data_IF_084647674762
#
_entry.id   IF_084647674762
#
_cell.length_a   1.000
_cell.length_b   1.000
_cell.length_c   1.000
_cell.angle_alpha   90.00
_cell.angle_beta   90.00
_cell.angle_gamma   90.00
#
_symmetry.space_group_name_H-M   'P 1'
#
loop_
_entity.id
_entity.type
_entity.pdbx_description
1 polymer ?
#
# COMPACT_ATOMS: atom_id res chain seq x y z
N UNK A 1 -17.85 8.52 0.42
CA UNK A 1 -16.94 7.72 -0.69
C UNK A 1 -17.86 6.74 -0.95
N UNK A 2 -17.95 5.99 -1.90
CA UNK A 2 -18.02 4.87 -2.64
C UNK A 2 -17.47 3.90 -2.92
N UNK A 3 -17.35 3.05 -2.18
CA UNK A 3 -15.95 1.79 -2.31
C UNK A 3 -16.00 1.20 -3.68
N UNK A 4 -17.36 0.94 -3.56
CA UNK A 4 -17.50 -0.13 -5.05
C UNK A 4 -17.23 1.31 -6.56
N UNK A 5 -17.55 2.38 -6.29
CA UNK A 5 -16.84 3.25 -7.54
C UNK A 5 -14.79 3.21 -7.68
N UNK A 6 -14.93 3.44 -6.47
CA UNK A 6 -13.65 3.65 -6.31
C UNK A 6 -12.23 2.06 -6.97
N UNK A 7 -13.11 1.07 -6.30
CA UNK A 7 -12.71 -0.23 -6.61
C UNK A 7 -12.70 -0.59 -8.38
N UNK A 8 -13.75 0.35 -8.72
CA UNK A 8 -14.09 0.29 -10.19
C UNK A 8 -13.90 1.07 -11.21
N UNK A 9 -13.12 1.65 -10.73
CA UNK A 9 -12.30 3.04 -11.23
C UNK A 9 -11.00 3.32 -11.33
N UNK A 10 -10.55 2.14 -9.86
CA UNK A 10 -9.18 2.17 -9.57
C UNK A 10 -8.10 1.09 -10.94
N UNK A 11 -7.26 2.29 -11.24
CA UNK A 11 -5.97 1.07 -11.86
C UNK A 11 -4.82 1.29 -11.72
N UNK A 12 -3.95 0.17 -12.05
CA UNK A 12 -2.48 0.78 -12.18
C UNK A 12 -2.02 1.60 -13.01
N UNK A 13 -1.63 3.52 -12.91
CA UNK A 13 -1.21 4.09 -14.14
C UNK A 13 0.60 4.45 -13.81
N UNK A 14 0.98 4.18 -14.88
CA UNK A 14 2.56 4.18 -15.15
C UNK A 14 3.04 5.39 -15.38
N UNK A 15 2.09 5.95 -15.90
CA UNK A 15 2.50 7.57 -16.76
C UNK A 15 2.27 8.35 -15.12
N UNK A 16 3.38 9.06 -15.12
CA UNK A 16 3.34 9.57 -13.58
C UNK A 16 4.04 10.84 -13.64
N UNK A 17 3.51 12.19 -12.83
CA UNK A 17 3.59 13.22 -12.83
C UNK A 17 4.01 13.81 -11.43
N UNK A 18 4.38 15.06 -11.28
CA UNK A 18 4.51 16.18 -10.32
C UNK A 18 3.17 16.94 -9.78
N UNK A 19 2.12 16.47 -10.67
CA UNK A 19 0.75 17.03 -10.48
C UNK A 19 -0.25 16.44 -9.62
N UNK A 20 -0.89 17.11 -8.52
CA UNK A 20 -1.72 16.53 -8.11
C UNK A 20 -3.11 17.42 -8.10
N UNK A 21 -4.29 16.79 -7.97
CA UNK A 21 -5.75 16.98 -8.73
C UNK A 21 -5.96 18.08 -7.28
N UNK A 22 -5.90 17.55 -5.98
CA UNK A 22 -5.99 17.80 -4.44
C UNK A 22 -4.86 18.41 -3.90
N UNK A 23 -4.64 19.12 -2.45
CA UNK A 23 -3.79 19.75 -1.72
C UNK A 23 -3.12 18.14 -1.09
N UNK A 24 -2.08 18.43 -0.47
CA UNK A 24 -1.08 17.70 0.18
C UNK A 24 -1.51 17.34 1.71
N UNK A 25 -2.11 17.91 1.99
CA UNK A 25 -2.86 18.06 3.61
C UNK A 25 -3.99 17.29 3.32
N UNK A 26 -5.14 17.53 1.97
CA UNK A 26 -6.44 16.20 1.79
C UNK A 26 -5.86 15.08 1.51
N UNK A 27 -4.54 14.71 0.82
CA UNK A 27 -4.03 13.54 0.67
C UNK A 27 -3.73 12.66 2.58
N UNK A 28 -3.21 13.98 3.28
CA UNK A 28 -2.39 13.50 4.69
C UNK A 28 -3.77 12.80 5.40
N UNK A 29 -5.16 13.93 5.28
CA UNK A 29 -6.23 13.51 6.07
C UNK A 29 -7.25 12.43 5.85
N UNK A 30 -7.03 12.10 4.31
CA UNK A 30 -7.81 11.14 3.61
C UNK A 30 -6.74 9.70 3.98
N UNK A 31 -5.27 9.49 4.10
CA UNK A 31 -4.66 8.75 4.33
C UNK A 31 -4.97 8.36 5.72
N UNK A 32 -5.08 9.20 7.18
CA UNK A 32 -4.89 9.48 8.35
C UNK A 32 -6.18 8.92 8.93
N UNK A 33 -7.34 9.47 8.02
CA UNK A 33 -8.97 8.86 7.98
C UNK A 33 -9.22 7.19 7.79
N UNK A 34 -8.45 6.99 6.53
CA UNK A 34 -8.79 5.32 5.63
C UNK A 34 -7.56 4.60 6.89
N UNK A 35 -6.88 4.88 8.21
CA UNK A 35 -5.94 4.40 8.19
C UNK A 35 -6.68 3.82 9.61
N UNK A 36 -7.54 4.87 10.22
CA UNK A 36 -7.86 4.48 11.13
C UNK A 36 -9.54 3.81 11.34
N UNK A 37 -10.29 3.69 9.87
CA UNK A 37 -11.36 3.08 10.05
C UNK A 37 -10.96 1.43 9.39
N UNK A 38 -9.94 1.32 8.84
CA UNK A 38 -9.63 0.46 8.79
C UNK A 38 -9.64 -0.85 9.82
N UNK A 39 -10.80 -2.18 9.66
CA UNK A 39 -10.43 -2.86 10.81
C UNK A 39 -9.10 -3.72 10.64
N UNK A 40 -8.64 -4.37 11.69
CA UNK A 40 -7.74 -5.42 11.78
C UNK A 40 -7.96 -6.70 12.73
N UNK A 41 -7.71 -7.24 13.36
CA UNK A 41 -7.95 -8.50 13.73
C UNK A 41 -7.62 -8.05 15.19
N UNK A 42 -8.27 -8.27 16.25
CA UNK A 42 -7.58 -7.97 17.77
C UNK A 42 -8.37 -6.72 17.81
N UNK A 43 -8.34 -5.72 16.90
CA UNK A 43 -7.97 -4.32 16.97
C UNK A 43 -6.53 -3.76 17.34
N UNK A 44 -5.61 -4.69 16.61
CA UNK A 44 -4.58 -4.77 17.14
C UNK A 44 -3.55 -3.31 16.58
N UNK A 45 -4.28 -2.67 15.77
CA UNK A 45 -3.79 -1.04 15.00
C UNK A 45 -2.42 -1.35 14.60
N UNK A 46 -1.85 -2.06 14.31
CA UNK A 46 -0.27 -2.64 13.54
C UNK A 46 0.14 -1.46 12.67
N UNK A 47 -0.75 -1.01 11.91
CA UNK A 47 -0.13 -0.71 10.50
C UNK A 47 0.77 0.94 10.73
N UNK A 48 1.24 0.84 10.20
CA UNK A 48 2.41 1.71 9.90
C UNK A 48 2.48 2.28 8.53
N UNK A 49 1.82 3.69 8.33
CA UNK A 49 2.14 4.28 6.85
C UNK A 49 3.34 5.71 6.95
N UNK A 50 4.21 5.82 5.57
CA UNK A 50 4.87 7.14 5.40
C UNK A 50 4.51 7.31 4.51
N UNK A 51 4.88 8.93 4.55
CA UNK A 51 4.17 9.54 3.10
C UNK A 51 5.73 10.24 2.43
N UNK A 52 6.25 10.14 1.35
CA UNK A 52 7.29 10.99 1.23
C UNK A 52 6.60 11.88 -0.24
N UNK A 53 6.83 12.81 0.20
CA UNK A 53 6.52 13.83 -1.35
C UNK A 53 7.85 15.00 -1.22
N UNK A 54 7.42 15.82 -2.76
CA UNK A 54 8.03 16.32 -3.08
C UNK A 54 9.90 16.23 -3.57
N UNK A 55 10.60 16.46 -2.32
CA UNK A 55 12.09 16.39 -2.43
C UNK A 55 12.31 15.14 -1.58
N UNK A 56 11.70 14.59 -1.04
CA UNK A 56 11.28 13.15 -0.02
C UNK A 56 11.18 12.15 -1.06
N UNK A 57 10.30 12.06 -2.04
CA UNK A 57 9.92 11.76 -2.97
C UNK A 57 11.24 11.01 -4.20
N UNK A 58 11.97 12.55 -4.41
CA UNK A 58 12.93 12.22 -5.03
C UNK A 58 14.32 11.64 -4.55
N UNK A 59 14.51 12.00 -3.38
CA UNK A 59 15.68 11.33 -2.60
C UNK A 59 15.01 9.75 -2.30
N UNK A 60 14.25 9.37 -2.04
CA UNK A 60 13.59 8.15 -1.98
C UNK A 60 13.93 7.51 -3.09
N UNK A 61 13.70 7.44 -4.32
CA UNK A 61 13.62 7.18 -5.41
C UNK A 61 15.09 7.14 -6.01
N UNK A 62 16.19 7.92 -5.77
CA UNK A 62 17.57 8.07 -6.36
C UNK A 62 18.59 6.83 -4.94
N UNK A 63 17.82 7.25 -4.35
CA UNK A 63 18.48 6.03 -2.97
C UNK A 63 18.13 4.81 -3.12
N UNK A 64 16.98 4.35 -3.96
CA UNK A 64 16.22 2.70 -4.44
C UNK A 64 17.41 2.81 -5.54
N UNK A 65 17.58 3.54 -6.58
CA UNK A 65 18.07 3.14 -7.55
C UNK A 65 19.52 3.24 -7.34
N UNK A 66 20.32 3.67 -5.92
CA UNK A 66 21.64 3.51 -5.51
C UNK A 66 22.23 2.21 -5.07
N UNK A 67 20.26 1.49 -3.78
CA UNK A 67 20.33 -0.18 -3.54
C UNK A 67 20.93 -0.98 -4.75
N UNK A 68 20.22 -0.76 -6.01
CA UNK A 68 19.77 -1.91 -6.74
C UNK A 68 21.22 -1.66 -7.32
N UNK A 69 22.09 -0.65 -7.32
CA UNK A 69 23.49 -1.14 -8.12
C UNK A 69 23.91 -1.36 -9.40
N UNK A 70 22.80 -1.02 -10.21
CA UNK A 70 22.59 -1.17 -11.77
C UNK A 70 22.09 -2.60 -12.62
N UNK A 71 20.96 -3.15 -11.32
CA UNK A 71 20.31 -3.86 -11.73
C UNK A 71 19.07 -3.57 -11.78
N UNK A 72 18.39 -2.00 -11.73
CA UNK A 72 17.26 -1.88 -12.48
C UNK A 72 17.96 -0.77 -13.23
N UNK A 73 16.96 -0.80 -14.85
CA UNK A 73 17.25 0.28 -15.30
C UNK A 73 17.07 1.79 -14.49
N UNK A 74 17.20 2.90 -15.20
CA UNK A 74 17.64 4.27 -14.43
C UNK A 74 16.19 4.55 -14.82
N UNK A 75 15.62 4.48 -16.27
CA UNK A 75 14.65 5.23 -16.59
C UNK A 75 13.47 4.44 -15.99
N UNK A 76 13.05 2.86 -15.59
CA UNK A 76 12.20 2.67 -14.71
C UNK A 76 12.47 3.37 -13.28
N UNK A 77 13.49 3.73 -13.19
CA UNK A 77 13.22 4.06 -11.54
C UNK A 77 12.56 6.04 -11.42
N UNK A 78 13.24 6.26 -12.72
CA UNK A 78 12.89 8.16 -12.65
C UNK A 78 11.44 7.46 -12.96
N UNK A 79 10.45 6.89 -13.60
CA UNK A 79 9.70 6.93 -14.04
C UNK A 79 8.40 6.56 -12.67
N UNK A 80 9.23 6.35 -11.75
CA UNK A 80 8.77 6.35 -10.42
C UNK A 80 9.02 7.44 -9.66
N UNK A 81 10.12 8.15 -9.63
CA UNK A 81 10.18 9.14 -9.32
C UNK A 81 9.76 10.66 -9.72
N UNK A 82 9.34 10.06 -11.09
CA UNK A 82 8.22 11.70 -11.19
C UNK A 82 6.86 11.46 -10.68
N UNK A 83 6.48 10.59 -9.89
CA UNK A 83 5.42 10.88 -9.56
C UNK A 83 5.52 11.92 -8.39
N UNK A 84 4.08 12.21 -8.01
CA UNK A 84 4.34 13.49 -6.70
C UNK A 84 4.28 12.96 -5.58
N UNK A 85 4.79 11.91 -5.11
CA UNK A 85 4.73 11.08 -3.35
C UNK A 85 4.75 9.52 -3.72
N UNK A 86 4.89 8.85 -3.03
CA UNK A 86 5.01 7.68 -2.73
C UNK A 86 4.48 7.23 -0.96
N UNK A 87 3.65 6.17 -0.76
CA UNK A 87 3.22 6.34 0.35
C UNK A 87 4.08 4.60 0.85
N UNK A 88 4.41 4.38 1.70
CA UNK A 88 5.05 3.15 2.40
C UNK A 88 4.15 2.55 3.38
N UNK A 89 4.25 1.63 2.98
CA UNK A 89 3.36 0.66 4.35
C UNK A 89 4.27 -0.62 5.28
N UNK A 90 3.94 -0.37 6.43
CA UNK A 90 4.75 -1.29 7.06
C UNK A 90 3.45 -1.79 7.97
N UNK A 91 4.32 -2.71 8.97
CA UNK A 91 3.31 -2.98 9.88
C UNK A 91 4.52 -3.19 11.64
N UNK A 92 4.22 -3.16 12.63
CA UNK A 92 4.69 -2.60 13.59
C UNK A 92 4.84 -4.54 14.62
N UNK A 93 5.79 -4.84 14.15
CA UNK A 93 6.43 -6.02 15.28
C UNK A 93 6.24 -6.09 16.38
N UNK A 94 6.30 -5.33 17.19
CA UNK A 94 6.35 -5.05 18.61
C UNK A 94 4.53 -4.73 18.93
N UNK A 95 3.89 -4.39 18.28
CA UNK A 95 2.34 -4.55 18.84
C UNK A 95 1.99 -5.99 18.08
N UNK A 96 2.20 -6.70 17.29
CA UNK A 96 1.79 -8.51 16.66
C UNK A 96 2.33 -8.91 18.09
N UNK A 97 3.88 -8.38 18.14
CA UNK A 97 4.40 -9.81 19.60
C UNK A 97 4.08 -9.45 20.93
N UNK A 98 3.34 -8.62 21.21
CA UNK A 98 2.29 -8.29 22.45
C UNK A 98 1.06 -9.35 22.55
N UNK A 99 0.44 -8.73 21.55
CA UNK A 99 -0.63 -9.62 20.84
C UNK A 99 -0.42 -11.48 20.88
N UNK A 100 0.90 -11.65 20.64
CA UNK A 100 1.05 -13.20 20.45
C UNK A 100 1.25 -13.44 22.15
N UNK A 101 2.08 -12.79 22.34
CA UNK A 101 2.39 -12.89 23.98
C UNK A 101 1.50 -13.15 24.80
N UNK A 102 -0.21 -12.28 24.78
CA UNK A 102 -1.40 -12.11 25.23
C UNK A 102 -2.27 -13.34 24.94
N UNK A 103 -2.39 -13.85 23.88
CA UNK A 103 -3.19 -14.60 23.09
C UNK A 103 -2.27 -15.58 22.65
N UNK A 104 -1.78 -16.69 23.00
CA UNK A 104 -0.84 -18.03 22.87
C UNK A 104 -1.11 -18.77 22.09
N UNK A 105 -2.62 -19.00 22.27
CA UNK A 105 -3.77 -20.03 21.30
C UNK A 105 -3.47 -19.47 19.93
N UNK A 106 -3.29 -17.91 20.00
CA UNK A 106 -3.25 -17.49 18.12
C UNK A 106 -2.16 -17.07 17.97
N UNK A 107 -1.10 -17.33 18.30
CA UNK A 107 0.11 -17.12 18.66
C UNK A 107 0.61 -16.80 16.50
N UNK A 108 0.50 -17.99 16.24
CA UNK A 108 1.08 -18.17 14.87
C UNK A 108 0.11 -17.08 13.84
N UNK A 109 -0.50 -16.97 14.01
CA UNK A 109 -2.07 -16.28 13.13
C UNK A 109 -1.83 -14.54 13.33
N UNK A 110 -1.36 -13.97 14.28
CA UNK A 110 -1.30 -12.60 14.53
C UNK A 110 -0.13 -11.49 13.56
N UNK A 111 0.70 -12.39 13.03
CA UNK A 111 1.61 -11.91 11.99
C UNK A 111 1.19 -11.77 10.46
N UNK A 112 0.36 -13.30 10.44
CA UNK A 112 -0.51 -13.09 9.09
C UNK A 112 -1.56 -12.09 9.24
N UNK A 113 -2.47 -11.96 10.35
CA UNK A 113 -3.64 -11.45 10.14
C UNK A 113 -2.74 -9.63 10.22
N UNK A 114 -2.13 -9.30 10.41
CA UNK A 114 -0.91 -8.21 10.69
C UNK A 114 -0.95 -7.46 8.49
N UNK A 115 -0.20 -9.18 7.94
CA UNK A 115 -0.09 -8.52 6.53
C UNK A 115 -1.53 -8.47 5.99
N UNK A 116 -2.40 -9.36 6.39
CA UNK A 116 -3.88 -9.10 5.78
C UNK A 116 -4.86 -7.93 5.85
N UNK A 117 -4.74 -7.24 6.96
CA UNK A 117 -4.96 -6.12 7.81
C UNK A 117 -4.06 -4.81 6.49
N UNK A 118 -3.22 -4.52 6.71
CA UNK A 118 -2.18 -4.10 6.11
C UNK A 118 -2.75 -4.09 4.48
N UNK A 119 -2.85 -5.12 3.51
CA UNK A 119 -3.33 -5.29 2.43
C UNK A 119 -5.07 -4.48 2.10
N UNK A 120 -5.53 -5.03 3.33
CA UNK A 120 -6.98 -3.93 3.25
C UNK A 120 -6.83 -3.00 3.94
N UNK A 121 -5.83 -2.35 4.24
CA UNK A 121 -5.33 -0.32 4.30
C UNK A 121 -5.07 -0.24 2.63
N UNK A 122 -3.96 -0.91 2.46
CA UNK A 122 -3.47 -0.65 0.99
C UNK A 122 -4.71 0.10 -0.51
N UNK A 123 -5.31 -1.43 -0.22
CA UNK A 123 -6.98 -1.56 -1.47
C UNK A 123 -7.53 -0.01 -0.95
N UNK A 124 -7.95 0.34 0.67
CA UNK A 124 -8.96 1.09 0.75
C UNK A 124 -8.37 2.42 0.70
N UNK A 125 -7.04 2.72 1.15
CA UNK A 125 -6.39 3.48 0.67
C UNK A 125 -6.28 4.01 -0.87
N UNK A 126 -5.61 3.04 -1.70
CA UNK A 126 -5.60 2.84 -2.98
C UNK A 126 -6.92 3.67 -4.09
N UNK A 127 -8.50 3.28 -3.34
CA UNK A 127 -9.63 3.60 -3.84
C UNK A 127 -9.99 5.07 -3.94
N UNK A 128 -9.93 4.78 -2.45
CA UNK A 128 -9.95 6.96 -1.86
C UNK A 128 -9.56 7.68 -2.46
N UNK A 129 -7.94 7.36 -2.66
CA UNK A 129 -7.26 8.64 -3.91
C UNK A 129 -7.83 8.44 -4.89
N UNK A 130 -8.26 7.61 -5.79
CA UNK A 130 -9.24 7.13 -7.25
C UNK A 130 -10.05 8.34 -6.65
N UNK A 131 -10.94 8.42 -5.58
CA UNK A 131 -12.38 9.15 -5.62
C UNK A 131 -11.92 10.66 -5.74
N UNK A 132 -10.49 11.24 -5.22
CA UNK A 132 -10.07 12.24 -5.40
C UNK A 132 -9.46 12.48 -6.78
N UNK A 133 -9.74 11.37 -7.50
CA UNK A 133 -9.07 11.97 -8.76
C UNK A 133 -7.28 11.12 -8.87
N UNK A 134 -6.69 11.07 -7.85
CA UNK A 134 -5.28 10.59 -8.02
C UNK A 134 -5.26 9.26 -8.47
N UNK A 135 -4.17 8.81 -9.60
CA UNK A 135 -3.92 7.79 -9.93
C UNK A 135 -2.57 7.54 -8.85
N UNK A 136 -2.69 5.98 -8.89
CA UNK A 136 -1.51 5.44 -8.19
C UNK A 136 -0.92 4.15 -8.61
N UNK A 137 -0.09 3.39 -8.48
CA UNK A 137 0.54 1.91 -9.05
C UNK A 137 1.15 1.29 -7.62
N UNK A 138 1.22 -0.06 -7.47
CA UNK A 138 1.89 -0.69 -6.47
C UNK A 138 3.01 -1.55 -6.73
N UNK A 139 3.95 -1.13 -6.19
CA UNK A 139 5.62 -1.69 -6.70
C UNK A 139 5.75 -2.64 -5.28
N UNK A 140 6.30 -3.43 -5.78
CA UNK A 140 7.61 -4.65 -4.77
C UNK A 140 9.11 -4.88 -4.83
N UNK A 141 9.28 -4.01 -3.88
CA UNK A 141 11.07 -3.94 -3.94
C UNK A 141 11.30 -4.48 -2.70
N UNK A 142 10.58 -4.67 -1.60
CA UNK A 142 10.85 -5.27 -0.59
C UNK A 142 11.82 -6.75 -1.43
N UNK A 143 12.77 -7.46 0.19
CA UNK A 143 13.22 -6.65 1.24
C UNK A 143 14.50 -5.58 0.86
N UNK A 144 14.38 -5.83 -0.57
CA UNK A 144 16.14 -5.21 -0.75
C UNK A 144 16.48 -3.62 0.09
N UNK A 145 15.72 -3.18 -0.04
CA UNK A 145 15.51 -1.52 0.21
C UNK A 145 15.29 -1.12 1.21
N UNK A 146 15.01 -2.25 2.26
CA UNK A 146 14.20 -2.08 3.75
C UNK A 146 15.38 -1.41 4.52
N UNK A 147 16.24 -1.74 4.62
CA UNK A 147 17.18 -1.09 5.42
C UNK A 147 17.91 0.55 5.20
N UNK A 148 17.46 0.26 3.76
CA UNK A 148 18.15 2.07 2.90
C UNK A 148 16.81 3.04 3.74
N UNK A 149 15.43 2.27 3.36
CA UNK A 149 14.19 3.22 3.83
C UNK A 149 14.29 3.33 5.34
N UNK A 150 14.62 2.69 6.52
CA UNK A 150 14.60 2.37 7.51
C UNK A 150 15.59 3.68 7.79
N UNK A 151 16.88 3.86 7.63
CA UNK A 151 17.86 4.65 7.60
C UNK A 151 17.34 5.81 7.08
N UNK A 152 16.92 5.73 6.44
CA UNK A 152 16.78 7.61 5.50
C UNK A 152 15.71 8.26 5.95
N UNK A 153 14.74 7.50 6.37
CA UNK A 153 13.86 8.26 7.01
C UNK A 153 13.78 8.00 8.66
N UNK A 154 14.60 7.83 8.92
CA UNK A 154 14.77 6.97 10.72
C UNK A 154 13.70 6.48 11.36
N UNK A 155 13.00 5.35 10.45
CA UNK A 155 11.97 4.64 11.09
C UNK A 155 12.65 3.37 12.16
N UNK A 156 11.71 3.06 13.05
CA UNK A 156 12.11 2.53 14.60
C UNK A 156 12.07 0.86 13.63
N UNK A 157 13.16 0.39 13.94
CA UNK A 157 13.87 -1.44 13.85
C UNK A 157 13.02 -2.17 13.52
N UNK A 158 11.45 -2.59 14.78
CA UNK A 158 10.40 -3.28 14.66
C UNK A 158 9.37 -2.76 13.62
N UNK A 159 9.39 -1.90 12.70
CA UNK A 159 8.36 -1.54 11.45
C UNK A 159 8.84 -2.84 10.33
N UNK A 160 8.19 -3.52 10.01
CA UNK A 160 8.23 -4.56 8.94
C UNK A 160 7.84 -3.73 7.78
N UNK A 161 8.50 -3.92 6.78
CA UNK A 161 7.70 -2.55 5.34
C UNK A 161 7.74 -4.04 4.52
N UNK A 162 6.07 -3.75 3.76
CA UNK A 162 5.67 -4.72 3.42
C UNK A 162 5.18 -4.36 1.66
N UNK A 163 5.04 -2.90 1.34
CA UNK A 163 4.75 -2.31 0.05
C UNK A 163 4.39 -1.20 -0.01
N UNK A 164 5.14 -0.40 -1.36
CA UNK A 164 5.00 0.82 -1.50
C UNK A 164 3.74 1.24 -2.69
N UNK A 165 3.02 2.24 -2.83
CA UNK A 165 2.42 3.18 -3.61
C UNK A 165 2.46 4.28 -3.76
N UNK A 166 2.61 4.33 -5.52
CA UNK A 166 3.26 6.06 -6.03
C UNK A 166 1.83 6.56 -5.84
N UNK A 167 1.79 8.06 -6.07
CA UNK A 167 0.65 8.70 -6.40
C UNK A 167 1.00 9.58 -7.95
N UNK A 168 -0.22 9.92 -8.08
CA UNK A 168 -0.07 10.70 -9.20
C UNK A 168 -1.50 10.94 -9.82
N UNK A 169 -1.64 12.36 -10.50
CA UNK A 169 -2.65 12.99 -11.11
C UNK A 169 -2.95 11.68 -12.81
N UNK A 170 -4.71 11.49 -12.98
CA UNK A 170 -4.46 10.76 -13.82
C UNK A 170 -5.14 11.56 -14.81
N UNK A 171 -4.54 11.45 -16.34
CA UNK A 171 -4.85 12.01 -17.32
C UNK A 171 -5.66 11.00 -18.18
N UNK A 172 -5.67 9.69 -18.36
CA UNK A 172 -5.92 8.95 -18.97
C UNK A 172 -6.46 7.48 -18.49
N UNK A 173 -8.07 7.36 -19.03
CA UNK A 173 -8.68 6.03 -19.06
C UNK A 173 -7.95 4.91 -19.63
N UNK A 174 -7.07 3.98 -18.99
CA UNK A 174 -6.69 2.56 -19.47
C UNK A 174 -7.45 1.70 -19.35
N UNK A 175 -7.74 0.79 -20.61
CA UNK A 175 -8.76 -0.37 -21.14
C UNK A 175 -8.55 -1.32 -19.65
N UNK A 176 -9.86 -1.87 -19.51
CA UNK A 176 -10.28 -2.83 -18.55
C UNK A 176 -9.13 -4.17 -19.18
N UNK A 177 -8.53 -4.79 -18.26
CA UNK A 177 -8.12 -5.98 -18.51
C UNK A 177 -8.93 -7.25 -17.86
N UNK A 178 -10.04 -7.62 -17.97
CA UNK A 178 -11.06 -8.31 -17.67
C UNK A 178 -9.84 -9.72 -16.89
N UNK A 179 -10.03 -9.93 -15.47
CA UNK A 179 -9.83 -11.01 -14.75
C UNK A 179 -10.87 -12.00 -14.95
N UNK A 180 -10.51 -12.96 -15.23
CA UNK A 180 -11.43 -14.77 -14.81
C UNK A 180 -11.99 -14.52 -13.89
N UNK A 181 -12.77 -14.57 -13.41
CA UNK A 181 -13.22 -15.29 -11.90
C UNK A 181 -13.71 -16.38 -11.99
N UNK A 182 -12.63 -17.48 -10.98
CA UNK A 182 -13.46 -18.94 -11.30
C UNK A 182 -14.39 -19.09 -9.99
N UNK A 183 -15.66 -18.81 -10.38
CA UNK A 183 -17.35 -19.30 -9.81
C UNK A 183 -17.13 -21.12 -9.28
N UNK A 184 -17.40 -21.64 -8.31
CA UNK A 184 -17.68 -22.61 -8.33
C UNK A 184 -18.31 -22.71 -7.57
N UNK A 185 -20.04 -22.71 -7.49
CA UNK A 185 -21.17 -23.28 -7.00
C UNK A 185 -21.21 -24.39 -6.59
N UNK A 186 -20.86 -24.37 -5.29
CA UNK A 186 -21.30 -25.64 -4.59
C UNK A 186 -22.74 -25.99 -4.39
N UNK A 187 -23.58 -26.49 -5.17
CA UNK A 187 -24.60 -27.21 -4.98
C UNK A 187 -24.89 -27.86 -3.61
N UNK A 188 -25.92 -27.45 -3.20
CA UNK A 188 -26.37 -28.37 -1.98
C UNK A 188 -27.21 -29.17 -2.77
N UNK A 189 -26.61 -30.65 -2.54
CA UNK A 189 -27.47 -31.82 -2.42
C UNK A 189 -27.96 -31.88 -1.55
N UNK A 190 -29.33 -31.32 -0.93
CA UNK A 190 -30.06 -32.20 -0.05
C UNK A 190 -30.56 -33.73 -0.31
N UNK A 191 -29.35 -34.59 -0.10
CA UNK A 191 -30.08 -36.13 0.49
C UNK A 191 -30.86 -36.02 1.71
N UNK A 192 -32.19 -35.89 1.14
CA UNK A 192 -32.91 -36.15 2.38
C UNK A 192 -32.54 -37.82 2.82
N UNK A 193 -32.64 -38.25 4.12
CA UNK A 193 -33.21 -39.15 4.63
C UNK A 193 -33.94 -38.32 6.00
#
# INVERSE_FOLDING_TARGET
MNIYKGLKQRRSYYQLNKELPVSTDEIHALIDEVTELVPDAFNMKSARVVVALGEKQDELWDGIYDVFDGKVAREKIDGFKAAAGTILYFYDEEVVRRLQEKFAAYSENFPVWANQANGMLQINIWSALRELGVGANIQHYNPVIDDFVREKFGLPDNWNSLLRCHLVESLWSQRRKIKRIYRKELSSTNSGF
#
